data_IF_906885609735
#
_entry.id   IF_906885609735
#
_cell.length_a   1.000
_cell.length_b   1.000
_cell.length_c   1.000
_cell.angle_alpha   90.00
_cell.angle_beta   90.00
_cell.angle_gamma   90.00
#
_symmetry.space_group_name_H-M   'P 1'
#
loop_
_entity.id
_entity.type
_entity.pdbx_description
1 polymer ?
#
# COMPACT_ATOMS: atom_id res chain seq x y z
N UNK A 1 14.28 -17.81 15.38
CA UNK A 1 15.00 -19.27 15.58
C UNK A 1 14.37 -20.19 14.62
N UNK A 2 12.98 -20.29 14.59
CA UNK A 2 12.30 -21.19 13.72
C UNK A 2 12.85 -20.90 11.98
N UNK A 3 12.88 -20.06 11.51
CA UNK A 3 13.63 -19.54 10.09
C UNK A 3 15.51 -19.41 10.52
N UNK A 4 15.72 -19.71 10.97
CA UNK A 4 17.71 -19.13 10.80
C UNK A 4 18.45 -19.99 10.51
N UNK A 5 17.98 -21.55 10.32
CA UNK A 5 18.38 -22.65 9.30
C UNK A 5 17.74 -22.57 8.24
N UNK A 6 16.79 -22.38 7.56
CA UNK A 6 16.15 -22.23 6.34
C UNK A 6 16.85 -21.54 4.96
N UNK A 7 17.23 -22.34 4.15
CA UNK A 7 18.45 -21.72 2.84
C UNK A 7 17.45 -20.64 2.35
N UNK A 8 16.11 -20.61 1.84
CA UNK A 8 15.63 -20.12 1.44
C UNK A 8 14.91 -18.22 2.22
N UNK A 9 14.93 -18.50 3.42
CA UNK A 9 15.17 -17.22 4.12
C UNK A 9 16.39 -16.37 4.39
N UNK A 10 16.22 -15.19 4.47
CA UNK A 10 17.13 -14.06 5.03
C UNK A 10 16.74 -13.34 6.18
N UNK A 11 17.49 -13.06 7.20
CA UNK A 11 17.26 -12.15 8.24
C UNK A 11 18.46 -11.10 8.01
N UNK A 12 17.40 -9.83 7.84
CA UNK A 12 18.40 -8.59 7.90
C UNK A 12 18.13 -8.05 9.15
N UNK A 13 19.06 -7.94 9.88
CA UNK A 13 18.61 -7.04 11.31
C UNK A 13 19.06 -5.31 11.43
N UNK A 14 18.72 -4.63 11.75
CA UNK A 14 19.27 -3.25 11.88
C UNK A 14 19.57 -2.90 13.23
N UNK A 15 20.56 -2.05 13.07
CA UNK A 15 21.12 -1.61 14.74
C UNK A 15 19.73 -0.53 14.87
N UNK A 16 19.41 0.49 14.03
CA UNK A 16 18.07 1.15 14.57
C UNK A 16 17.35 1.45 13.89
N UNK A 17 16.33 1.87 14.13
CA UNK A 17 14.82 2.37 13.28
C UNK A 17 15.14 3.01 12.75
N UNK A 18 15.54 2.78 11.43
CA UNK A 18 15.73 4.18 9.83
C UNK A 18 14.21 4.29 9.58
N UNK A 19 12.48 3.41 9.68
CA UNK A 19 11.94 3.67 9.43
C UNK A 19 11.54 2.91 8.19
N UNK A 20 10.11 2.22 7.44
CA UNK A 20 9.85 1.46 6.56
C UNK A 20 10.44 1.59 5.83
N UNK A 21 10.18 2.84 4.84
CA UNK A 21 10.70 3.08 3.45
C UNK A 21 12.32 3.01 3.37
N UNK A 22 12.66 3.32 4.58
CA UNK A 22 14.53 2.44 4.30
C UNK A 22 14.75 1.36 3.94
N UNK A 23 14.16 0.71 5.06
CA UNK A 23 14.07 -0.78 5.61
C UNK A 23 13.74 -1.51 3.99
N UNK A 24 12.43 -1.21 3.61
CA UNK A 24 11.92 -1.68 2.37
C UNK A 24 13.09 -1.55 1.07
N UNK A 25 13.75 -0.05 1.08
CA UNK A 25 14.81 0.28 -0.01
C UNK A 25 15.63 -0.88 -0.04
N UNK A 26 16.36 -1.02 1.27
CA UNK A 26 17.67 -2.01 1.52
C UNK A 26 17.10 -3.67 1.38
N UNK A 27 16.13 -3.92 0.93
CA UNK A 27 15.36 -4.89 0.65
C UNK A 27 15.29 -5.06 -0.34
N UNK A 28 14.90 -4.14 -1.35
CA UNK A 28 14.66 -4.01 -2.72
C UNK A 28 16.35 -3.98 -3.32
N UNK A 29 16.75 -3.71 -2.64
CA UNK A 29 18.67 -3.80 -3.14
C UNK A 29 18.82 -5.22 -3.16
N UNK A 30 18.29 -6.08 -2.11
CA UNK A 30 18.93 -7.49 -2.13
C UNK A 30 18.38 -8.36 -3.26
N UNK A 31 16.61 -7.81 -3.66
CA UNK A 31 16.11 -8.28 -4.13
C UNK A 31 16.45 -8.35 -5.99
N UNK A 32 17.04 -7.03 -6.13
CA UNK A 32 17.63 -6.47 -7.28
C UNK A 32 19.26 -7.23 -7.91
N UNK A 33 20.16 -7.36 -6.39
CA UNK A 33 20.92 -7.77 -7.16
C UNK A 33 21.19 -9.29 -6.84
N UNK A 34 20.19 -10.04 -6.20
CA UNK A 34 20.04 -11.35 -6.82
C UNK A 34 19.21 -11.56 -8.33
N UNK A 35 18.42 -10.63 -8.76
CA UNK A 35 17.91 -10.72 -10.06
C UNK A 35 16.47 -10.99 -9.87
N UNK A 36 15.78 -10.98 -9.07
CA UNK A 36 14.53 -11.56 -8.74
C UNK A 36 13.86 -10.38 -9.73
N UNK A 37 12.75 -11.18 -10.33
CA UNK A 37 11.98 -10.15 -11.72
C UNK A 37 10.57 -10.42 -10.58
N UNK A 38 9.85 -10.52 -9.64
CA UNK A 38 9.14 -10.55 -8.72
C UNK A 38 9.29 -10.68 -7.75
N UNK A 39 8.77 -9.47 -7.12
CA UNK A 39 8.61 -9.10 -5.68
C UNK A 39 7.63 -8.87 -4.85
N UNK A 40 7.25 -9.86 -3.97
CA UNK A 40 6.27 -9.76 -3.33
C UNK A 40 6.12 -9.03 -1.95
N UNK A 41 5.18 -8.01 -1.59
CA UNK A 41 5.56 -7.32 -0.33
C UNK A 41 4.55 -8.10 0.98
N UNK A 42 4.75 -8.03 1.86
CA UNK A 42 3.43 -8.40 3.04
C UNK A 42 3.58 -7.60 4.48
N UNK A 43 3.22 -7.33 5.40
CA UNK A 43 3.51 -6.83 6.63
C UNK A 43 3.18 -8.30 7.54
N UNK A 44 4.39 -8.42 8.80
CA UNK A 44 4.49 -9.18 9.68
C UNK A 44 3.10 -9.40 10.37
N UNK A 45 2.01 -8.82 10.54
CA UNK A 45 1.17 -8.99 12.02
C UNK A 45 0.01 -9.33 10.51
N UNK A 46 0.47 -9.74 9.07
CA UNK A 46 -0.67 -10.28 8.12
C UNK A 46 -0.89 -11.76 7.72
N UNK A 47 -1.67 -11.87 7.23
CA UNK A 47 -1.41 -13.68 6.38
C UNK A 47 -1.92 -13.89 5.52
N UNK A 48 -0.90 -14.22 4.70
CA UNK A 48 -0.91 -14.32 2.70
C UNK A 48 -1.77 -15.75 2.66
N UNK A 49 -2.74 -15.55 1.53
CA UNK A 49 -3.61 -16.40 1.47
C UNK A 49 -2.58 -18.00 0.87
N UNK A 50 -2.78 -18.99 0.71
CA UNK A 50 -1.76 -20.11 0.34
C UNK A 50 -1.49 -19.80 -0.99
N UNK A 51 -2.17 -19.50 -2.10
CA UNK A 51 -2.33 -19.16 -3.87
C UNK A 51 -2.09 -17.85 -4.26
N UNK A 52 -2.29 -16.84 -2.96
CA UNK A 52 -1.67 -15.36 -3.65
C UNK A 52 -1.04 -15.51 -4.28
N UNK A 53 0.37 -16.08 -4.12
CA UNK A 53 1.47 -15.62 -4.92
C UNK A 53 1.42 -16.16 -6.49
N UNK A 54 0.38 -17.67 -6.62
CA UNK A 54 0.35 -18.00 -8.14
C UNK A 54 -0.58 -17.46 -8.20
N UNK A 55 -1.74 -16.86 -7.98
CA UNK A 55 -2.40 -16.48 -8.96
C UNK A 55 -1.85 -14.66 -9.18
N UNK A 56 -1.34 -14.00 -8.47
CA UNK A 56 -0.79 -13.14 -8.66
C UNK A 56 0.35 -13.52 -9.65
N UNK A 57 0.86 -14.17 -9.75
CA UNK A 57 2.14 -14.16 -11.01
C UNK A 57 1.65 -14.34 -12.30
N UNK A 58 0.52 -15.95 -12.18
CA UNK A 58 -0.33 -16.01 -13.41
C UNK A 58 -0.89 -15.18 -14.20
N UNK A 59 -1.75 -13.65 -13.13
CA UNK A 59 -2.29 -12.80 -13.62
C UNK A 59 -1.22 -11.73 -14.72
N UNK A 60 -0.07 -11.81 -14.06
CA UNK A 60 0.67 -11.01 -14.40
C UNK A 60 1.54 -11.59 -16.08
N UNK A 61 1.01 -12.64 -15.81
CA UNK A 61 2.07 -13.22 -17.19
C UNK A 61 0.61 -13.35 -18.24
N UNK A 62 -0.31 -13.14 -18.20
CA UNK A 62 -0.94 -13.04 -18.32
C UNK A 62 -1.54 -11.31 -19.20
N UNK A 63 -1.02 -10.46 -18.11
CA UNK A 63 -1.01 -8.95 -18.55
C UNK A 63 0.43 -8.67 -18.13
N UNK A 64 0.88 -8.82 -19.48
CA UNK A 64 2.46 -8.05 -19.65
C UNK A 64 2.59 -6.79 -19.65
N UNK A 65 1.61 -5.91 -19.55
CA UNK A 65 1.03 -4.74 -19.44
C UNK A 65 0.97 -4.31 -18.17
N UNK A 66 0.98 -5.05 -16.83
CA UNK A 66 0.56 -4.38 -15.43
C UNK A 66 2.15 -4.99 -15.05
N UNK A 67 2.45 -3.77 -14.07
CA UNK A 67 3.71 -3.47 -13.74
C UNK A 67 3.25 -4.09 -11.93
N UNK A 68 2.19 -3.62 -11.45
CA UNK A 68 1.83 -4.62 -9.90
C UNK A 68 0.34 -4.87 -9.83
N UNK A 69 0.11 -5.82 -9.63
CA UNK A 69 -1.25 -6.59 -8.69
C UNK A 69 -1.06 -6.27 -7.47
N UNK A 70 -2.39 -5.87 -7.01
CA UNK A 70 -2.77 -6.63 -5.28
C UNK A 70 -3.67 -7.59 -5.52
N UNK A 71 -4.63 -7.21 -4.50
CA UNK A 71 -6.08 -8.43 -4.74
C UNK A 71 -6.83 -7.92 -3.57
N UNK A 72 -8.01 -8.39 -3.33
CA UNK A 72 -9.19 -8.37 -2.38
C UNK A 72 -8.31 -8.40 -1.01
N UNK A 73 -9.06 -8.26 -0.23
CA UNK A 73 -8.32 -8.13 1.19
C UNK A 73 -9.54 -8.60 2.40
N UNK A 74 -9.39 -9.84 3.26
CA UNK A 74 -10.19 -9.82 4.06
C UNK A 74 -9.53 -9.02 5.30
N UNK A 75 -10.13 -8.38 6.37
CA UNK A 75 -9.96 -7.80 7.83
C UNK A 75 -10.59 -9.04 8.91
N UNK A 76 -9.42 -9.35 9.66
CA UNK A 76 -9.09 -9.85 10.99
C UNK A 76 -9.09 -9.38 12.34
N UNK A 77 -9.30 -9.58 13.14
CA UNK A 77 -8.84 -9.13 14.44
C UNK A 77 -7.80 -9.28 14.80
N UNK A 78 -7.31 -9.05 16.14
CA UNK A 78 -6.21 -8.90 17.16
C UNK A 78 -5.31 -10.67 17.19
N UNK A 79 -6.47 -11.42 17.16
CA UNK A 79 -6.33 -12.79 17.73
C UNK A 79 -6.66 -13.38 16.04
N UNK A 80 -6.63 -13.06 14.91
CA UNK A 80 -7.04 -13.94 13.81
C UNK A 80 -8.02 -14.24 13.23
N UNK A 81 -9.17 -13.47 13.86
CA UNK A 81 -10.64 -13.91 13.35
C UNK A 81 -11.56 -13.16 12.39
N UNK A 82 -11.89 -13.57 11.58
CA UNK A 82 -12.37 -12.74 10.07
C UNK A 82 -13.95 -11.92 11.07
N UNK A 83 -13.23 -10.54 10.43
CA UNK A 83 -14.57 -9.66 10.86
C UNK A 83 -15.92 -10.06 9.93
N UNK A 84 -15.62 -10.64 8.96
CA UNK A 84 -16.65 -11.04 7.67
C UNK A 84 -16.67 -9.76 7.00
N UNK A 85 -15.86 -8.91 6.83
CA UNK A 85 -15.67 -8.03 6.21
C UNK A 85 -14.45 -8.08 4.57
N UNK A 86 -14.91 -8.07 3.51
CA UNK A 86 -13.78 -7.98 2.41
C UNK A 86 -13.89 -6.64 1.88
N UNK A 87 -12.43 -5.93 1.16
CA UNK A 87 -12.50 -5.17 1.15
C UNK A 87 -11.80 -5.56 -0.30
N UNK A 88 -12.80 -4.76 -1.59
CA UNK A 88 -12.20 -4.75 -2.60
C UNK A 88 -11.71 -3.65 -3.54
N UNK A 89 -10.55 -3.80 -4.24
CA UNK A 89 -9.73 -2.98 -4.68
C UNK A 89 -10.63 -2.61 -6.90
N UNK A 90 -10.28 -1.23 -7.19
CA UNK A 90 -10.63 -1.40 -8.53
C UNK A 90 -9.79 -2.10 -9.40
N UNK A 91 -10.33 -3.02 -10.51
CA UNK A 91 -9.47 -4.21 -10.99
C UNK A 91 -8.72 -3.59 -12.06
N UNK A 92 -8.91 -2.71 -12.54
CA UNK A 92 -8.60 -2.03 -14.13
C UNK A 92 -7.10 -1.12 -13.67
N UNK A 93 -6.41 -0.45 -14.34
CA UNK A 93 -5.00 0.61 -14.64
C UNK A 93 -6.23 2.06 -14.36
N UNK A 94 -7.15 2.10 -15.07
CA UNK A 94 -7.57 3.13 -15.64
C UNK A 94 -9.01 3.48 -14.50
N UNK A 95 -9.07 2.13 -13.64
CA UNK A 95 -10.24 2.41 -12.02
C UNK A 95 -9.57 2.87 -11.51
N UNK A 96 -8.57 1.88 -10.84
CA UNK A 96 -7.54 2.43 -9.76
C UNK A 96 -6.84 4.19 -9.96
N UNK A 97 -6.37 4.37 -11.14
CA UNK A 97 -6.02 5.69 -11.24
C UNK A 97 -6.58 6.69 -10.59
N UNK A 98 -8.20 6.50 -11.08
CA UNK A 98 -9.46 7.17 -10.51
C UNK A 98 -10.05 7.41 -9.03
N UNK A 99 -9.46 6.13 -8.63
CA UNK A 99 -9.79 6.15 -7.59
C UNK A 99 -8.52 6.26 -6.24
N UNK A 100 -7.02 6.09 -7.23
CA UNK A 100 -5.92 7.12 -6.59
C UNK A 100 -6.71 8.67 -6.23
N UNK A 101 -7.30 9.27 -7.09
CA UNK A 101 -8.01 10.57 -6.14
C UNK A 101 -8.67 10.60 -5.41
N UNK A 102 -8.50 9.63 -4.46
CA UNK A 102 -9.77 9.48 -3.14
C UNK A 102 -9.01 8.47 -2.35
N UNK A 103 -8.15 7.55 -2.71
CA UNK A 103 -7.90 6.60 -1.85
C UNK A 103 -6.65 5.99 -2.65
N UNK A 104 -5.96 4.88 -1.76
CA UNK A 104 -4.99 4.15 -2.46
C UNK A 104 -5.48 3.31 -3.20
N UNK A 105 -5.22 2.64 -4.42
CA UNK A 105 -5.89 1.61 -5.14
C UNK A 105 -5.23 0.36 -4.99
N UNK A 106 -4.44 0.00 -4.06
CA UNK A 106 -3.73 -1.08 -3.87
C UNK A 106 -3.59 -1.45 -2.12
N UNK A 107 -3.72 -2.42 -1.35
CA UNK A 107 -3.42 -2.35 -0.22
C UNK A 107 -1.93 -3.04 -0.12
N UNK A 108 -1.16 -1.83 0.76
CA UNK A 108 -0.16 -2.21 0.26
C UNK A 108 0.68 -3.48 1.04
N UNK A 109 0.42 -4.12 2.14
CA UNK A 109 0.77 -5.68 1.95
C UNK A 109 0.46 -7.11 1.30
N UNK A 110 -0.47 -6.30 0.46
CA UNK A 110 -0.94 -7.35 -1.00
C UNK A 110 -0.53 -7.08 -2.21
N UNK A 111 0.64 -6.65 -2.48
CA UNK A 111 1.28 -6.71 -3.43
C UNK A 111 2.24 -7.20 -3.99
N UNK A 112 2.00 -7.72 -5.52
CA UNK A 112 3.49 -7.95 -6.28
C UNK A 112 4.05 -7.60 -7.42
N UNK A 113 4.84 -6.95 -6.97
CA UNK A 113 5.45 -6.22 -8.48
C UNK A 113 6.44 -6.63 -9.55
N UNK A 114 6.64 -6.15 -10.41
CA UNK A 114 7.57 -6.37 -11.43
C UNK A 114 8.85 -5.39 -11.23
N UNK A 115 9.85 -5.95 -11.16
CA UNK A 115 10.86 -5.14 -11.07
C UNK A 115 10.77 -4.02 -12.46
N UNK A 116 10.44 -4.18 -13.19
CA UNK A 116 10.19 -3.39 -13.99
C UNK A 116 9.16 -2.41 -13.75
N UNK A 117 8.25 -2.17 -12.72
CA UNK A 117 8.00 -1.07 -11.79
C UNK A 117 8.54 -0.16 -11.58
N UNK A 118 10.01 -0.26 -10.53
CA UNK A 118 11.17 0.41 -9.88
C UNK A 118 11.81 0.98 -11.05
N UNK A 119 12.19 0.27 -12.36
CA UNK A 119 12.93 0.54 -13.34
C UNK A 119 12.20 1.69 -14.38
N UNK A 120 11.23 1.59 -14.35
CA UNK A 120 10.10 2.92 -14.71
C UNK A 120 10.18 4.33 -14.29
N UNK A 121 10.35 3.85 -12.47
CA UNK A 121 9.73 5.38 -11.51
C UNK A 121 12.03 5.48 -11.32
N UNK A 122 13.01 4.59 -11.72
CA UNK A 122 14.09 5.21 -11.29
C UNK A 122 14.17 5.35 -9.86
N UNK A 123 13.75 5.01 -8.80
CA UNK A 123 13.51 4.65 -7.90
C UNK A 123 12.95 4.21 -6.58
N UNK A 124 13.36 3.84 -6.26
CA UNK A 124 12.30 2.88 -4.97
C UNK A 124 11.53 3.57 -3.25
N UNK A 125 11.29 3.47 -2.60
CA UNK A 125 10.34 4.16 -1.84
C UNK A 125 11.41 5.77 -1.33
N UNK A 126 10.89 6.77 -1.08
CA UNK A 126 10.87 8.22 -0.85
C UNK A 126 11.52 7.81 1.16
N UNK A 127 12.58 7.82 1.48
CA UNK A 127 13.31 7.54 2.52
C UNK A 127 12.52 8.77 3.66
N UNK A 128 12.27 10.07 3.56
CA UNK A 128 11.78 11.41 3.84
C UNK A 128 9.93 10.66 4.36
N UNK A 129 9.80 10.20 3.77
CA UNK A 129 8.27 9.43 3.90
C UNK A 129 8.11 8.46 5.05
N UNK A 130 8.10 9.06 5.99
CA UNK A 130 8.22 7.99 7.29
C UNK A 130 6.29 7.20 7.39
N UNK A 131 5.27 8.05 7.02
CA UNK A 131 4.08 7.55 6.83
C UNK A 131 3.46 7.79 5.27
N UNK A 132 2.56 7.66 4.75
CA UNK A 132 2.49 7.51 3.50
C UNK A 132 3.26 7.56 2.03
N UNK A 133 4.50 6.45 2.72
CA UNK A 133 5.18 6.14 2.16
C UNK A 133 4.80 4.72 0.81
N UNK A 134 3.54 4.08 0.94
CA UNK A 134 2.77 3.81 -0.22
C UNK A 134 2.41 4.70 -1.20
N UNK A 135 1.35 5.66 -0.50
CA UNK A 135 0.88 6.91 -1.18
C UNK A 135 1.77 7.38 -2.53
N UNK A 136 2.96 7.83 -1.51
CA UNK A 136 4.04 8.16 -2.62
C UNK A 136 4.65 7.72 -3.79
N UNK A 137 4.50 5.94 -3.30
CA UNK A 137 5.15 5.49 -4.18
C UNK A 137 4.03 4.74 -5.70
N UNK A 138 3.15 4.87 -4.98
CA UNK A 138 1.79 4.66 -5.79
C UNK A 138 1.65 6.49 -7.07
N UNK A 139 1.93 7.40 -6.29
CA UNK A 139 2.12 8.92 -7.21
C UNK A 139 3.10 8.17 -7.89
N UNK A 140 4.25 8.42 -7.65
CA UNK A 140 5.22 8.15 -8.33
C UNK A 140 5.44 7.43 -9.35
N UNK A 141 4.68 5.97 -10.02
CA UNK A 141 4.47 4.86 -10.66
C UNK A 141 3.18 5.22 -11.34
N UNK A 142 2.19 6.27 -11.07
CA UNK A 142 1.13 6.73 -12.06
C UNK A 142 2.11 8.27 -12.94
N UNK A 143 3.03 8.75 -11.91
CA UNK A 143 3.59 9.94 -12.91
C UNK A 143 4.23 9.44 -14.03
N UNK A 144 4.67 8.32 -14.23
CA UNK A 144 5.89 7.41 -14.98
C UNK A 144 5.31 6.53 -15.95
N UNK A 145 3.93 6.39 -16.08
CA UNK A 145 3.44 5.24 -16.90
C UNK A 145 2.84 3.83 -16.34
N UNK A 146 3.35 3.69 -14.89
CA UNK A 146 2.74 2.51 -14.17
C UNK A 146 1.35 2.06 -14.37
N UNK A 147 0.91 0.51 -14.86
CA UNK A 147 0.16 0.12 -14.84
C UNK A 147 -0.35 -1.02 -13.52
N UNK A 148 -1.18 0.01 -12.60
CA UNK A 148 -1.81 -0.71 -11.53
C UNK A 148 -3.14 -1.81 -12.03
N UNK A 149 -2.58 -3.14 -11.08
CA UNK A 149 -4.50 -3.37 -11.26
C UNK A 149 -4.86 -4.71 -10.36
N UNK A 150 -6.09 -4.99 -9.63
CA UNK A 150 -5.99 -5.65 -8.54
C UNK A 150 -6.76 -7.04 -9.00
N UNK A 151 -6.39 -8.50 -8.21
CA UNK A 151 -7.18 -9.23 -8.57
C UNK A 151 -8.98 -9.18 -7.68
N UNK A 152 -9.98 -9.47 -8.42
CA UNK A 152 -10.78 -9.78 -7.38
C UNK A 152 -11.36 -10.95 -6.13
N UNK A 153 -10.08 -11.59 -6.25
CA UNK A 153 -9.75 -12.64 -5.40
C UNK A 153 -9.01 -12.28 -4.03
N UNK A 154 -9.55 -12.85 -2.74
CA UNK A 154 -9.03 -12.31 -1.58
C UNK A 154 -7.77 -13.02 -1.82
N UNK A 155 -6.33 -12.40 -1.57
CA UNK A 155 -4.77 -12.80 -1.19
C UNK A 155 -4.74 -12.83 0.18
N UNK A 156 -4.90 -12.09 1.11
CA UNK A 156 -4.54 -11.67 2.13
C UNK A 156 -5.21 -11.18 3.23
N UNK A 157 -5.30 -11.79 4.49
CA UNK A 157 -5.85 -11.59 5.59
C UNK A 157 -5.16 -10.08 6.33
N UNK A 158 -5.76 -9.09 6.26
CA UNK A 158 -5.29 -7.89 7.18
C UNK A 158 -5.80 -7.93 8.58
N UNK A 159 -4.49 -7.70 9.27
CA UNK A 159 -5.12 -7.38 10.69
C UNK A 159 -5.35 -6.01 11.33
N UNK A 160 -6.73 -5.63 12.11
CA UNK A 160 -6.77 -4.83 12.26
C UNK A 160 -6.90 -4.73 13.80
N UNK A 161 -5.60 -3.31 14.43
CA UNK A 161 -5.21 -3.33 15.51
C UNK A 161 -5.87 -2.15 15.71
N UNK A 162 -5.97 -2.00 17.19
CA UNK A 162 -6.26 -0.60 18.12
C UNK A 162 -5.23 0.24 17.73
N UNK A 163 -3.81 0.21 17.87
CA UNK A 163 -2.50 0.90 17.40
C UNK A 163 -3.23 1.27 16.28
N UNK A 164 -3.66 0.88 15.20
CA UNK A 164 -3.96 1.27 13.50
C UNK A 164 -4.89 2.84 14.01
N UNK A 165 -5.98 2.83 15.35
CA UNK A 165 -6.52 4.30 15.31
C UNK A 165 -5.57 5.06 15.92
N UNK A 166 -5.08 4.71 17.24
CA UNK A 166 -4.76 5.56 18.41
C UNK A 166 -3.60 6.04 17.75
N UNK A 167 -2.26 5.90 17.05
CA UNK A 167 -1.06 6.23 17.10
C UNK A 167 -1.03 6.95 15.76
N UNK A 168 -1.39 5.76 14.58
CA UNK A 168 -0.49 6.09 13.09
C UNK A 168 -1.14 7.53 12.32
N UNK A 169 -2.20 8.43 12.75
CA UNK A 169 -2.99 9.06 11.74
C UNK A 169 -3.28 10.28 12.59
N UNK A 170 -2.62 10.73 13.46
CA UNK A 170 -2.93 11.69 14.49
C UNK A 170 -2.07 12.62 14.32
N UNK A 171 -2.69 14.18 14.67
CA UNK A 171 -1.76 15.30 14.78
C UNK A 171 -1.78 16.61 13.53
N UNK A 172 -1.89 17.94 13.83
CA UNK A 172 -1.89 18.92 13.20
C UNK A 172 -0.97 18.94 12.20
N UNK A 173 0.08 18.63 12.27
CA UNK A 173 1.60 18.55 11.18
C UNK A 173 1.10 17.37 10.19
N UNK A 174 1.08 15.93 10.66
CA UNK A 174 0.43 14.87 9.59
C UNK A 174 -0.47 15.52 8.86
N UNK A 175 -1.83 15.95 9.45
CA UNK A 175 -2.84 16.39 8.17
C UNK A 175 -2.36 17.66 7.69
N UNK A 176 -1.99 18.13 8.09
CA UNK A 176 -1.25 19.46 6.40
C UNK A 176 -0.62 19.02 5.84
N UNK A 177 0.63 17.89 6.56
CA UNK A 177 1.78 17.63 5.27
C UNK A 177 0.58 16.57 4.31
N UNK A 178 -0.18 15.58 4.73
CA UNK A 178 -0.93 15.07 4.07
C UNK A 178 -1.80 15.89 2.97
N UNK A 179 -2.46 16.79 3.10
CA UNK A 179 -3.41 17.68 1.92
C UNK A 179 -2.10 18.33 1.64
N UNK A 180 -1.24 18.78 1.74
CA UNK A 180 -0.34 19.32 0.40
C UNK A 180 -0.30 18.30 -0.07
N UNK A 181 0.53 17.28 0.15
CA UNK A 181 0.80 16.15 -0.71
C UNK A 181 -0.57 15.62 -1.31
N UNK A 182 -1.67 15.70 -0.73
CA UNK A 182 -2.80 15.02 -1.72
C UNK A 182 -3.13 16.69 -2.63
N UNK A 183 -2.87 17.83 -2.88
CA UNK A 183 -3.33 18.67 -3.43
C UNK A 183 -2.66 18.84 -4.69
N UNK A 184 -0.92 18.22 -4.29
CA UNK A 184 0.09 18.18 -5.08
C UNK A 184 0.07 16.92 -6.00
N UNK A 185 -0.24 15.69 -5.62
CA UNK A 185 -1.11 14.61 -6.09
C UNK A 185 -1.95 15.26 -7.50
N UNK A 186 -2.95 15.37 -6.68
CA UNK A 186 -4.03 16.00 -7.62
C UNK A 186 -3.71 17.00 -8.74
N UNK A 187 -2.69 17.90 -8.52
CA UNK A 187 -2.27 18.91 -9.46
C UNK A 187 -1.63 17.60 -10.88
N UNK A 188 -0.87 17.05 -10.55
CA UNK A 188 -0.22 16.42 -11.50
C UNK A 188 -0.53 15.16 -12.36
N UNK A 189 -1.70 14.76 -11.79
CA UNK A 189 -2.47 13.58 -12.50
C UNK A 189 -3.68 14.42 -13.04
N UNK A 190 -3.79 15.39 -12.90
CA UNK A 190 -4.49 16.19 -13.28
C UNK A 190 -5.93 15.95 -12.37
N UNK A 191 -6.36 15.35 -11.80
CA UNK A 191 -7.81 15.25 -11.13
C UNK A 191 -8.34 16.52 -10.81
N UNK A 192 -9.89 16.79 -10.88
CA UNK A 192 -10.85 17.79 -10.59
C UNK A 192 -11.12 18.06 -9.66
N UNK A 193 -11.52 19.33 -9.30
CA UNK A 193 -11.53 19.95 -8.06
C UNK A 193 -12.55 19.64 -6.97
N UNK A 194 -13.06 18.03 -7.33
CA UNK A 194 -14.10 17.35 -6.39
C UNK A 194 -13.08 16.47 -5.36
N UNK A 195 -11.51 15.92 -6.02
CA UNK A 195 -10.78 15.52 -5.57
C UNK A 195 -10.01 16.51 -4.67
N UNK A 196 -10.06 17.90 -4.74
CA UNK A 196 -9.19 18.42 -3.96
C UNK A 196 -10.35 19.20 -2.78
N UNK A 197 -11.56 18.77 -3.39
CA UNK A 197 -12.75 19.45 -1.96
C UNK A 197 -12.64 17.46 -1.08
N UNK A 198 -12.39 16.56 -1.81
CA UNK A 198 -11.94 15.56 -1.01
C UNK A 198 -10.68 15.49 0.44
N UNK A 199 -10.05 15.95 -0.69
CA UNK A 199 -8.91 16.20 -0.08
C UNK A 199 -8.80 17.21 1.40
N UNK A 200 -9.51 18.08 1.20
CA UNK A 200 -10.09 19.24 2.36
C UNK A 200 -10.98 18.51 3.47
N UNK A 201 -11.74 17.82 3.00
CA UNK A 201 -12.85 17.10 3.79
C UNK A 201 -12.10 16.05 4.75
N UNK A 202 -11.13 15.30 3.98
CA UNK A 202 -10.18 14.49 4.56
C UNK A 202 -9.38 15.07 5.63
N UNK A 203 -9.07 16.38 5.47
CA UNK A 203 -7.87 17.07 6.36
C UNK A 203 -9.16 17.09 7.74
N UNK A 204 -9.87 17.96 7.33
CA UNK A 204 -11.04 17.93 8.48
C UNK A 204 -11.24 16.83 9.19
N UNK A 205 -11.28 15.77 8.57
CA UNK A 205 -11.65 14.81 9.43
C UNK A 205 -10.20 14.13 9.99
N UNK A 206 -8.79 14.39 9.87
CA UNK A 206 -7.98 14.24 10.47
C UNK A 206 -7.89 14.82 11.86
N UNK A 207 -8.23 16.54 11.81
CA UNK A 207 -8.17 17.01 12.72
C UNK A 207 -8.98 16.99 13.73
N UNK A 208 -10.36 16.28 13.16
CA UNK A 208 -11.24 16.01 14.14
C UNK A 208 -11.33 15.05 15.30
N UNK A 209 -11.78 15.12 16.18
CA UNK A 209 -12.07 14.43 17.67
C UNK A 209 -12.19 13.45 16.96
N UNK A 210 -11.90 12.04 18.33
CA UNK A 210 -11.56 10.60 17.62
C UNK A 210 -13.17 9.92 17.33
N UNK A 211 -14.23 10.73 18.32
CA UNK A 211 -15.58 9.92 17.95
C UNK A 211 -16.05 9.98 16.75
N UNK A 212 -16.20 11.44 16.33
CA UNK A 212 -16.16 11.91 14.76
C UNK A 212 -15.65 10.79 13.59
N UNK A 213 -14.27 10.57 13.95
CA UNK A 213 -13.37 9.27 12.97
C UNK A 213 -13.67 8.27 13.28
N UNK A 214 -14.41 7.90 14.27
CA UNK A 214 -15.13 6.36 14.80
C UNK A 214 -16.37 6.62 13.53
N UNK A 215 -17.05 7.10 13.56
CA UNK A 215 -18.57 7.37 13.09
C UNK A 215 -18.21 7.64 11.48
N UNK A 216 -16.96 8.18 11.27
CA UNK A 216 -16.88 8.34 9.47
C UNK A 216 -16.32 6.80 9.37
N UNK A 217 -15.58 6.25 9.81
CA UNK A 217 -15.12 5.03 9.55
C UNK A 217 -15.86 3.78 9.24
N UNK A 218 -16.92 3.86 10.03
CA UNK A 218 -18.36 3.07 10.38
C UNK A 218 -19.07 3.08 8.67
N UNK A 219 -19.17 4.63 8.36
CA UNK A 219 -20.04 5.15 6.93
C UNK A 219 -19.40 4.74 5.92
N UNK A 220 -18.08 5.53 5.87
CA UNK A 220 -16.88 5.39 4.65
C UNK A 220 -16.45 4.41 4.49
N UNK A 221 -16.21 3.25 4.83
CA UNK A 221 -15.44 2.14 5.17
C UNK A 221 -16.18 0.86 5.02
#
# INVERSE_FOLDING_TARGET
>A
EAYENNKNVSIVRFAENRGLACVLNDLLQICFDNGYEYIARMDADDISLPDRIEKQICFLNEHPEIDVVGGAINEIDEEGCESGKTIVYPATPTECKKFFAKRNPLAHPAVLFRKSFFDKIGHCYRPEYRKNQDTMLWYDGLMHGVNIANLPNVVLKFRMTEALFKKRRNGWVFAKKQLADRLQINKNLHYGHTADLFAYAMFCLLIAPAWVKKIAYKIFR
#
